data_IF_757358409112
#
_entry.id   IF_757358409112
#
_cell.length_a   1.000
_cell.length_b   1.000
_cell.length_c   1.000
_cell.angle_alpha   90.00
_cell.angle_beta   90.00
_cell.angle_gamma   90.00
#
_symmetry.space_group_name_H-M   'P 1'
#
loop_
_entity.id
_entity.type
_entity.pdbx_description
1 polymer ?
#
# COMPACT_ATOMS: atom_id res chain seq x y z
N UNK A 1 -30.75 7.07 -18.87
CA UNK A 1 -30.59 6.20 -18.31
C UNK A 1 -29.23 6.15 -18.04
N UNK A 2 -28.31 6.74 -16.72
CA UNK A 2 -27.39 6.98 -16.15
C UNK A 2 -27.36 5.62 -14.84
N UNK A 3 -27.08 4.75 -15.16
CA UNK A 3 -27.89 3.20 -14.73
C UNK A 3 -25.79 2.94 -14.16
N UNK A 4 -25.31 3.30 -13.16
CA UNK A 4 -24.05 2.12 -12.59
C UNK A 4 -23.88 1.25 -11.91
N UNK A 5 -24.94 0.23 -11.87
CA UNK A 5 -24.89 -0.83 -11.78
C UNK A 5 -24.38 -2.03 -12.13
N UNK A 6 -24.23 -1.54 -13.59
CA UNK A 6 -23.13 -2.93 -14.29
C UNK A 6 -21.73 -2.47 -14.27
N UNK A 7 -21.62 -1.14 -14.12
CA UNK A 7 -19.81 -1.25 -13.63
C UNK A 7 -19.93 -1.70 -12.12
N UNK A 8 -20.54 -2.07 -11.42
CA UNK A 8 -20.63 -2.55 -9.44
C UNK A 8 -20.41 -4.19 -9.89
N UNK A 9 -21.39 -4.31 -10.80
CA UNK A 9 -21.39 -6.02 -11.38
C UNK A 9 -19.90 -6.53 -11.99
N UNK A 10 -19.11 -5.68 -12.65
CA UNK A 10 -17.95 -5.51 -13.26
C UNK A 10 -17.16 -5.75 -12.35
N UNK A 11 -16.98 -5.20 -10.97
CA UNK A 11 -16.44 -5.01 -10.14
C UNK A 11 -16.17 -6.30 -9.24
N UNK A 12 -17.30 -6.54 -8.95
CA UNK A 12 -17.72 -8.35 -8.35
C UNK A 12 -17.18 -9.53 -9.14
N UNK A 13 -17.67 -9.55 -10.54
CA UNK A 13 -17.25 -10.77 -11.19
C UNK A 13 -15.95 -10.63 -11.86
N UNK A 14 -15.18 -9.50 -12.30
CA UNK A 14 -13.84 -9.47 -12.68
C UNK A 14 -12.55 -9.67 -11.62
N UNK A 15 -11.71 -10.52 -11.63
CA UNK A 15 -10.54 -10.45 -10.59
C UNK A 15 -9.37 -11.73 -12.01
N UNK A 16 -8.28 -10.79 -12.60
CA UNK A 16 -8.16 -9.73 -12.48
C UNK A 16 -8.28 -8.95 -14.24
N UNK A 17 -9.25 -7.91 -13.85
CA UNK A 17 -9.38 -7.13 -15.33
C UNK A 17 -8.05 -7.03 -15.92
N UNK A 18 -8.13 -6.69 -17.39
CA UNK A 18 -7.55 -6.26 -17.92
C UNK A 18 -7.10 -4.58 -18.19
N UNK A 19 -5.63 -4.05 -17.33
CA UNK A 19 -5.75 -2.69 -17.84
C UNK A 19 -6.57 -2.08 -18.86
N UNK A 20 -6.89 -2.18 -19.78
CA UNK A 20 -7.21 -1.64 -21.29
C UNK A 20 -8.60 -1.68 -20.78
N UNK A 21 -9.34 -1.99 -20.34
CA UNK A 21 -10.80 -2.59 -20.23
C UNK A 21 -11.09 -1.39 -18.72
N UNK A 22 -10.01 -1.80 -18.03
CA UNK A 22 -10.04 -0.60 -16.78
C UNK A 22 -10.38 1.23 -17.45
N UNK A 23 -9.67 1.44 -18.29
CA UNK A 23 -9.42 2.65 -18.90
C UNK A 23 -10.76 3.29 -19.59
N UNK A 24 -11.59 1.80 -20.64
CA UNK A 24 -12.65 2.29 -21.04
C UNK A 24 -14.03 2.66 -20.08
N UNK A 25 -13.86 1.43 -18.96
CA UNK A 25 -14.64 1.55 -17.69
C UNK A 25 -14.67 2.77 -17.18
N UNK A 26 -13.25 3.52 -16.49
CA UNK A 26 -13.32 4.79 -15.97
C UNK A 26 -13.27 5.82 -17.24
N UNK A 27 -13.56 6.57 -18.34
CA UNK A 27 -14.15 7.03 -19.32
C UNK A 27 -15.26 7.36 -19.26
N UNK A 28 -16.24 6.08 -19.45
CA UNK A 28 -17.60 5.48 -19.12
C UNK A 28 -18.27 6.07 -17.70
N UNK A 29 -17.24 5.97 -16.41
CA UNK A 29 -18.00 6.26 -15.35
C UNK A 29 -17.70 7.97 -15.37
N UNK A 30 -16.83 8.53 -16.08
CA UNK A 30 -16.53 10.18 -15.71
C UNK A 30 -17.56 10.71 -16.86
N UNK A 31 -18.41 10.22 -17.94
CA UNK A 31 -19.42 10.61 -18.85
C UNK A 31 -21.08 10.30 -17.63
N UNK A 32 -20.98 9.30 -16.78
CA UNK A 32 -21.97 9.31 -15.48
C UNK A 32 -21.72 10.49 -14.70
N UNK A 33 -20.63 10.66 -14.39
CA UNK A 33 -20.60 11.68 -13.20
C UNK A 33 -20.82 13.56 -13.51
N UNK A 34 -20.26 13.45 -14.65
CA UNK A 34 -20.53 14.75 -15.08
C UNK A 34 -22.12 14.97 -15.40
N UNK A 35 -22.81 14.11 -16.24
CA UNK A 35 -23.92 14.02 -15.98
C UNK A 35 -24.52 14.31 -14.54
N UNK A 36 -24.55 13.73 -14.06
CA UNK A 36 -24.86 13.09 -12.69
C UNK A 36 -25.06 14.66 -11.26
N UNK A 37 -23.57 15.31 -11.50
CA UNK A 37 -23.48 16.69 -11.09
C UNK A 37 -24.20 17.79 -12.21
N UNK A 38 -24.28 17.73 -13.63
CA UNK A 38 -24.88 18.44 -14.26
C UNK A 38 -26.88 18.56 -13.37
N UNK A 39 -27.38 17.07 -13.20
CA UNK A 39 -28.61 17.24 -13.13
C UNK A 39 -28.81 17.14 -11.47
N UNK A 40 -27.59 17.64 -10.95
CA UNK A 40 -27.91 17.55 -9.14
C UNK A 40 -28.40 16.09 -8.49
N UNK A 41 -28.14 15.37 -9.18
CA UNK A 41 -28.42 13.90 -8.77
C UNK A 41 -27.32 13.51 -8.09
N UNK A 42 -27.11 13.75 -6.45
CA UNK A 42 -26.02 13.24 -5.35
C UNK A 42 -25.98 11.71 -5.14
N UNK A 43 -27.07 11.06 -5.21
CA UNK A 43 -26.67 10.01 -4.96
C UNK A 43 -25.98 9.17 -6.60
N UNK A 44 -26.46 9.60 -7.41
CA UNK A 44 -25.41 8.54 -8.68
C UNK A 44 -23.83 9.96 -8.42
N UNK A 45 -23.83 10.84 -8.38
CA UNK A 45 -22.35 11.38 -7.97
C UNK A 45 -21.77 10.60 -7.65
N UNK A 46 -22.14 10.60 -6.37
CA UNK A 46 -21.36 9.46 -5.22
C UNK A 46 -20.89 8.34 -5.63
N UNK A 47 -21.93 7.73 -6.18
CA UNK A 47 -21.94 6.16 -7.07
C UNK A 47 -20.86 6.27 -7.93
N UNK A 48 -20.64 7.50 -8.73
CA UNK A 48 -19.78 7.57 -10.10
C UNK A 48 -18.46 7.84 -9.32
N UNK A 49 -17.84 8.99 -7.98
CA UNK A 49 -17.01 8.89 -7.54
C UNK A 49 -16.57 7.06 -7.12
N UNK A 50 -16.88 6.46 -6.25
CA UNK A 50 -16.70 5.48 -5.68
C UNK A 50 -16.41 4.49 -7.16
N UNK A 51 -16.93 4.77 -8.13
CA UNK A 51 -16.75 3.12 -8.93
C UNK A 51 -15.37 3.66 -9.40
N UNK A 52 -15.58 5.29 -10.05
CA UNK A 52 -13.92 5.77 -10.64
C UNK A 52 -12.98 5.59 -9.56
N UNK A 53 -13.12 5.65 -8.58
CA UNK A 53 -11.75 5.42 -7.52
C UNK A 53 -11.29 3.84 -7.42
N UNK A 54 -12.63 2.84 -7.33
CA UNK A 54 -12.31 1.77 -7.18
C UNK A 54 -11.60 0.94 -8.51
N UNK A 55 -12.26 1.50 -9.64
CA UNK A 55 -11.56 1.36 -10.67
C UNK A 55 -10.10 1.63 -11.28
N UNK A 56 -9.90 3.03 -10.56
CA UNK A 56 -8.47 3.67 -10.39
C UNK A 56 -7.26 3.34 -9.45
N UNK A 57 -8.34 2.15 -8.32
CA UNK A 57 -7.49 1.71 -6.80
C UNK A 57 -6.78 0.21 -7.40
N UNK A 58 -7.71 -0.44 -8.54
CA UNK A 58 -6.93 -1.67 -9.27
C UNK A 58 -6.14 -1.41 -10.08
N UNK A 59 -6.16 -0.36 -11.03
CA UNK A 59 -5.25 0.54 -12.27
C UNK A 59 -4.19 0.83 -11.32
N UNK A 60 -4.09 0.98 -10.19
CA UNK A 60 -2.94 1.70 -9.70
C UNK A 60 -1.86 0.38 -8.96
N UNK A 61 -2.79 -0.55 -8.84
CA UNK A 61 -2.16 -1.96 -8.14
C UNK A 61 -1.60 -2.29 -9.32
N UNK A 62 -2.14 -2.77 -10.43
CA UNK A 62 -1.58 -3.41 -11.81
C UNK A 62 -0.29 -2.52 -12.07
N UNK A 63 -0.05 -1.64 -11.74
CA UNK A 63 0.89 -0.50 -12.32
C UNK A 63 1.85 -0.59 -11.30
N UNK A 64 1.73 -0.85 -9.82
CA UNK A 64 2.65 -1.13 -8.79
C UNK A 64 3.65 -2.15 -9.04
N UNK A 65 2.34 -3.63 -9.56
CA UNK A 65 3.06 -5.16 -9.80
C UNK A 65 4.14 -4.57 -10.69
N UNK A 66 3.98 -3.84 -11.87
CA UNK A 66 4.50 -3.67 -13.05
C UNK A 66 6.11 -3.18 -12.52
N UNK A 67 5.41 -2.36 -12.12
CA UNK A 67 7.12 -1.26 -11.67
C UNK A 67 8.05 -2.21 -10.42
N UNK A 68 7.67 -3.10 -9.72
CA UNK A 68 8.11 -4.43 -8.69
C UNK A 68 8.81 -5.39 -9.80
N UNK A 69 8.35 -5.77 -11.09
CA UNK A 69 8.83 -6.55 -12.12
C UNK A 69 9.92 -6.01 -12.89
N UNK A 70 9.59 -4.47 -13.15
CA UNK A 70 10.75 -3.29 -13.62
C UNK A 70 11.49 -3.06 -12.81
N UNK A 71 12.01 -3.52 -11.57
CA UNK A 71 12.74 -3.42 -10.88
C UNK A 71 12.70 -1.66 -10.48
N UNK A 72 11.58 -1.05 -10.57
CA UNK A 72 11.51 0.25 -10.06
C UNK A 72 10.87 0.15 -8.44
N UNK A 73 11.61 -0.41 -7.66
CA UNK A 73 10.89 -0.53 -6.50
C UNK A 73 10.50 0.76 -5.40
N UNK A 74 11.46 1.58 -5.71
CA UNK A 74 10.83 3.28 -5.18
C UNK A 74 9.31 3.47 -5.32
N UNK A 75 9.12 3.66 -7.23
CA UNK A 75 8.07 4.14 -7.85
C UNK A 75 6.70 2.94 -7.21
N UNK A 76 6.70 1.84 -7.16
CA UNK A 76 5.76 0.93 -6.95
C UNK A 76 5.59 1.68 -5.28
N UNK A 77 6.77 1.19 -4.52
CA UNK A 77 6.37 1.77 -3.07
C UNK A 77 5.63 3.30 -2.78
N UNK A 78 5.75 3.76 -3.60
CA UNK A 78 5.10 5.22 -3.02
C UNK A 78 3.51 4.88 -4.14
N UNK A 79 3.32 4.17 -4.88
CA UNK A 79 1.97 3.53 -5.62
C UNK A 79 1.27 3.15 -4.38
N UNK A 80 2.28 1.39 -3.45
CA UNK A 80 1.54 1.31 -2.34
C UNK A 80 0.99 2.31 -1.12
N UNK A 81 1.66 3.43 -1.20
CA UNK A 81 1.34 4.50 0.11
C UNK A 81 0.38 5.32 -0.51
N UNK A 82 0.04 5.69 -2.00
CA UNK A 82 -0.85 6.75 -1.96
C UNK A 82 -2.58 5.15 -1.87
N UNK A 83 -2.06 4.04 -2.82
CA UNK A 83 -3.24 3.34 -2.21
C UNK A 83 -3.74 2.89 -0.82
N UNK A 84 -3.09 3.24 -0.02
CA UNK A 84 -3.80 3.20 1.34
C UNK A 84 -4.19 4.33 1.75
N UNK A 85 -3.81 5.32 1.13
CA UNK A 85 -4.41 6.94 1.54
C UNK A 85 -5.88 6.62 0.67
N UNK A 86 -5.58 6.33 -0.80
CA UNK A 86 -7.00 6.38 -1.13
C UNK A 86 -8.25 5.09 -1.20
N UNK A 87 -7.72 4.18 -0.50
CA UNK A 87 -8.53 3.02 0.23
C UNK A 87 -9.13 3.60 1.57
N UNK A 88 -8.77 4.68 2.52
CA UNK A 88 -8.97 5.23 3.45
C UNK A 88 -10.17 5.85 3.42
N UNK A 89 -10.31 6.54 1.75
CA UNK A 89 -11.60 7.20 1.40
C UNK A 89 -12.66 6.56 0.76
N UNK A 90 -11.97 5.20 0.15
CA UNK A 90 -12.91 4.57 -0.83
C UNK A 90 -14.07 4.07 1.10
N UNK A 91 -13.03 3.09 1.76
CA UNK A 91 -13.72 2.61 3.18
C UNK A 91 -14.73 3.83 3.44
N UNK A 92 -14.28 4.67 4.07
CA UNK A 92 -15.17 5.78 4.18
C UNK A 92 -16.33 6.11 3.64
N UNK A 93 -16.45 5.74 2.34
CA UNK A 93 -18.07 6.20 1.69
C UNK A 93 -18.75 4.81 0.55
N UNK A 94 -17.72 3.76 1.17
CA UNK A 94 -18.50 2.40 0.90
C UNK A 94 -19.72 1.56 1.51
N UNK A 95 -20.25 2.31 2.59
CA UNK A 95 -21.50 1.49 3.55
C UNK A 95 -22.31 0.46 3.19
N UNK A 96 -22.84 1.12 1.68
CA UNK A 96 -23.90 0.34 0.96
C UNK A 96 -22.89 -1.17 -0.19
N UNK A 97 -22.03 -1.02 -0.17
CA UNK A 97 -20.88 -2.08 -0.99
C UNK A 97 -20.12 -2.80 0.00
N UNK A 98 -19.93 -4.02 -0.27
CA UNK A 98 -18.89 -4.86 -0.14
C UNK A 98 -17.92 -4.80 -0.80
N UNK A 99 -16.85 -4.46 -0.46
CA UNK A 99 -15.66 -4.11 -0.46
C UNK A 99 -14.64 -5.44 -0.61
N UNK A 100 -15.06 -6.47 -0.14
CA UNK A 100 -14.60 -8.32 -0.27
C UNK A 100 -15.00 -8.58 -1.36
N UNK A 101 -16.30 -8.58 -1.66
CA UNK A 101 -16.50 -9.33 -2.69
C UNK A 101 -15.89 -8.22 -3.95
N UNK A 102 -15.48 -7.31 -4.19
CA UNK A 102 -14.81 -6.57 -5.16
C UNK A 102 -13.33 -7.00 -5.14
N UNK A 103 -12.72 -7.62 -4.05
CA UNK A 103 -11.16 -8.38 -4.33
C UNK A 103 -10.46 -6.95 -3.57
N UNK A 104 -11.02 -5.41 -3.00
CA UNK A 104 -10.27 -4.41 -2.75
C UNK A 104 -10.04 -4.74 -1.01
N UNK A 105 -10.46 -5.48 -0.35
CA UNK A 105 -9.42 -5.84 1.07
C UNK A 105 -8.20 -7.10 1.01
N UNK A 106 -8.34 -7.60 -0.33
CA UNK A 106 -7.58 -8.71 -0.29
C UNK A 106 -6.27 -7.95 -1.36
N UNK A 107 -6.76 -7.43 -1.78
CA UNK A 107 -5.24 -6.20 -2.28
C UNK A 107 -4.86 -5.58 -1.58
N UNK A 108 -5.31 -4.99 -0.46
CA UNK A 108 -5.10 -4.14 0.61
C UNK A 108 -3.89 -5.24 1.58
N UNK A 109 -4.18 -6.41 1.52
CA UNK A 109 -3.62 -7.11 2.72
C UNK A 109 -2.42 -7.67 1.95
N UNK A 110 -2.01 -7.39 0.28
CA UNK A 110 -1.24 -8.27 -0.60
C UNK A 110 -0.08 -6.55 -0.57
N UNK A 111 -0.96 -5.50 -0.35
CA UNK A 111 -0.13 -4.45 -0.48
C UNK A 111 0.65 -4.32 0.76
N UNK A 112 0.03 -4.82 2.20
CA UNK A 112 0.78 -4.99 3.28
C UNK A 112 1.24 -5.59 3.25
N UNK A 113 1.50 -7.40 2.66
CA UNK A 113 2.91 -8.25 2.58
C UNK A 113 4.00 -7.44 1.81
N UNK A 114 3.73 -6.90 0.74
CA UNK A 114 4.55 -6.54 -0.26
C UNK A 114 5.09 -5.27 0.27
N UNK A 115 4.56 -4.13 1.50
CA UNK A 115 5.77 -3.19 2.11
C UNK A 115 6.36 -3.79 2.92
N UNK A 116 6.20 -5.13 3.85
CA UNK A 116 6.83 -6.16 4.88
C UNK A 116 7.91 -6.67 4.15
N UNK A 117 8.68 -6.50 2.75
CA UNK A 117 9.20 -6.83 2.05
C UNK A 117 10.34 -5.73 2.46
N UNK A 118 10.09 -4.88 1.90
CA UNK A 118 10.86 -3.12 1.72
C UNK A 118 12.10 -3.64 2.73
N UNK A 119 12.97 -3.17 2.41
CA UNK A 119 14.22 -2.80 3.17
C UNK A 119 14.03 -1.37 3.94
N UNK A 120 13.10 -0.96 3.96
CA UNK A 120 13.76 0.97 4.18
C UNK A 120 12.94 0.83 5.73
N UNK A 121 13.87 1.26 6.20
CA UNK A 121 13.96 1.60 7.72
C UNK A 121 14.14 3.26 8.34
N UNK A 122 14.35 3.86 7.66
CA UNK A 122 14.50 5.41 8.06
C UNK A 122 14.18 6.33 6.64
N UNK A 123 13.28 7.62 7.32
CA UNK A 123 12.71 8.44 7.16
C UNK A 123 12.61 9.25 7.33
N UNK A 124 12.10 10.57 6.16
CA UNK A 124 11.89 11.85 6.64
C UNK A 124 10.83 12.27 6.79
N UNK A 125 10.78 12.94 8.03
CA UNK A 125 9.33 13.47 8.74
C UNK A 125 9.17 14.80 8.85
N UNK A 126 8.59 15.77 8.02
CA UNK A 126 8.39 17.42 8.11
C UNK A 126 7.59 17.37 9.07
N UNK A 127 8.02 18.99 9.92
CA UNK A 127 7.10 19.48 11.09
C UNK A 127 6.74 20.58 10.27
N UNK A 128 5.62 21.37 10.49
CA UNK A 128 5.04 22.34 9.74
C UNK A 128 4.16 23.28 11.35
N UNK A 129 4.06 24.34 11.40
CA UNK A 129 3.34 25.28 11.68
C UNK A 129 2.06 25.66 10.31
N UNK A 130 0.85 25.33 10.48
CA UNK A 130 -0.51 25.24 9.67
C UNK A 130 -1.66 26.71 10.83
N UNK A 131 -1.26 27.92 10.00
CA UNK A 131 -2.20 29.10 10.36
C UNK A 131 -3.72 29.35 10.63
N UNK A 132 -3.97 27.94 9.30
CA UNK A 132 -5.23 27.73 9.42
C UNK A 132 -6.09 26.35 8.41
N UNK A 133 -6.77 26.18 8.41
CA UNK A 133 -8.26 24.85 6.94
C UNK A 133 -8.51 25.57 6.76
N UNK A 134 -9.44 25.39 5.44
CA UNK A 134 -10.40 25.62 5.19
C UNK A 134 -11.20 24.31 4.51
N UNK A 135 -12.23 24.00 4.40
CA UNK A 135 -12.91 23.10 3.85
C UNK A 135 -13.28 23.11 2.17
N UNK A 136 -12.52 22.21 1.35
CA UNK A 136 -12.60 21.57 -0.35
C UNK A 136 -14.12 22.12 -0.36
N UNK A 137 -14.83 22.28 0.10
CA UNK A 137 -16.49 22.25 -0.57
C UNK A 137 -17.18 23.63 -0.73
N UNK A 138 -17.21 23.89 0.76
CA UNK A 138 -17.92 25.09 1.45
C UNK A 138 -16.72 26.26 1.72
N UNK A 139 -15.44 26.31 1.41
CA UNK A 139 -14.29 27.24 1.35
C UNK A 139 -14.23 27.68 2.76
N UNK A 140 -15.39 27.47 3.92
CA UNK A 140 -15.12 27.78 5.20
C UNK A 140 -14.14 27.46 5.76
N UNK A 141 -13.82 28.49 6.87
CA UNK A 141 -12.32 28.25 7.83
C UNK A 141 -12.93 27.10 8.70
N UNK A 142 -12.17 26.12 9.32
CA UNK A 142 -12.34 25.20 10.14
C UNK A 142 -11.77 25.81 11.35
N UNK A 143 -12.49 26.17 12.31
CA UNK A 143 -11.96 26.55 13.70
C UNK A 143 -12.07 24.94 14.47
N UNK A 144 -11.48 25.39 15.86
CA UNK A 144 -11.52 23.99 16.87
C UNK A 144 -12.51 24.06 17.07
N UNK A 145 -13.91 24.89 17.75
CA UNK A 145 -15.13 24.73 17.95
C UNK A 145 -16.18 25.26 17.20
N UNK A 146 -16.22 25.29 15.86
CA UNK A 146 -17.07 25.76 14.46
C UNK A 146 -16.37 25.13 13.94
N UNK A 147 -16.97 23.74 13.17
CA UNK A 147 -16.46 23.19 11.72
C UNK A 147 -18.18 23.48 10.69
N UNK A 148 -17.23 23.45 9.35
CA UNK A 148 -18.54 23.63 8.77
C UNK A 148 -19.16 22.35 9.00
N UNK A 149 -20.77 22.14 7.88
CA UNK A 149 -21.80 20.83 8.36
C UNK A 149 -21.53 19.56 7.57
N UNK A 150 -20.23 19.51 6.81
CA UNK A 150 -19.54 18.38 5.95
C UNK A 150 -18.53 18.00 7.01
N UNK A 151 -18.56 16.59 7.21
CA UNK A 151 -17.53 15.82 7.83
C UNK A 151 -16.04 15.30 6.84
N UNK A 152 -14.92 15.27 7.30
CA UNK A 152 -13.61 15.43 6.47
C UNK A 152 -13.70 13.88 6.13
N UNK A 153 -13.28 13.64 4.85
CA UNK A 153 -13.35 12.57 4.29
C UNK A 153 -14.57 11.86 3.32
N UNK A 154 -15.93 12.28 4.05
CA UNK A 154 -17.04 12.02 3.26
C UNK A 154 -17.02 12.88 2.19
N UNK A 155 -18.19 12.20 0.90
CA UNK A 155 -18.78 12.33 0.14
C UNK A 155 -20.18 13.31 0.04
N UNK A 156 -19.88 14.60 -0.75
CA UNK A 156 -21.29 15.53 -1.19
C UNK A 156 -21.20 15.78 -2.73
N UNK A 157 -22.23 15.01 -3.62
CA UNK A 157 -22.08 15.63 -4.57
C UNK A 157 -20.82 15.47 -5.38
N UNK A 158 -20.59 14.09 -5.32
CA UNK A 158 -19.41 13.55 -5.96
C UNK A 158 -18.27 14.49 -5.70
N UNK A 159 -18.35 14.93 -4.48
CA UNK A 159 -17.05 15.44 -4.23
C UNK A 159 -16.36 15.47 -2.49
N UNK A 160 -15.38 15.04 -2.31
CA UNK A 160 -14.84 14.74 -1.27
C UNK A 160 -14.67 16.00 -0.59
N UNK A 161 -14.96 16.17 1.00
CA UNK A 161 -15.14 16.96 1.89
C UNK A 161 -13.19 16.95 2.43
N UNK A 162 -12.67 17.48 1.89
CA UNK A 162 -11.12 17.80 2.24
C UNK A 162 -10.89 18.86 3.26
N UNK A 163 -9.83 18.82 3.92
CA UNK A 163 -9.29 19.98 4.83
C UNK A 163 -8.06 20.24 3.96
N UNK A 164 -8.09 21.78 3.06
CA UNK A 164 -6.89 22.25 2.65
C UNK A 164 -6.22 23.59 3.14
N UNK A 165 -5.33 23.19 3.27
CA UNK A 165 -4.06 24.46 4.44
C UNK A 165 -3.58 25.23 3.29
N UNK A 166 -3.92 27.01 3.87
CA UNK A 166 -3.98 27.86 3.27
C UNK A 166 -2.56 28.38 3.10
N UNK A 167 -2.20 28.14 4.75
CA UNK A 167 -0.79 28.78 5.02
C UNK A 167 -0.17 27.86 5.86
N UNK A 168 1.01 27.25 5.60
CA UNK A 168 2.41 26.82 6.06
C UNK A 168 3.53 27.12 6.27
N UNK A 169 3.82 26.88 7.42
CA UNK A 169 5.51 27.04 7.55
C UNK A 169 6.59 25.57 7.60
N UNK A 170 7.55 25.70 7.18
CA UNK A 170 7.96 24.41 7.10
C UNK A 170 9.13 24.50 8.82
N UNK A 171 8.88 24.08 9.83
CA UNK A 171 9.79 24.28 10.59
C UNK A 171 10.89 22.95 11.34
N UNK A 172 10.61 21.75 10.65
CA UNK A 172 12.07 20.80 10.54
C UNK A 172 11.38 19.58 9.95
N UNK A 173 13.01 19.31 9.35
CA UNK A 173 12.73 17.60 9.51
C UNK A 173 13.69 16.67 9.55
N UNK A 174 12.33 15.82 10.55
CA UNK A 174 12.85 15.18 11.45
C UNK A 174 13.23 13.34 11.08
N UNK A 175 14.53 12.69 11.40
CA UNK A 175 14.60 11.20 10.74
C UNK A 175 14.09 10.56 11.84
N UNK A 176 12.90 9.53 11.00
CA UNK A 176 12.06 8.55 11.42
C UNK A 176 12.25 7.09 11.12
N UNK A 177 11.81 6.24 12.30
CA UNK A 177 12.25 4.92 11.97
C UNK A 177 10.39 4.48 11.07
N UNK A 178 8.81 5.10 11.85
CA UNK A 178 7.46 5.04 11.71
C UNK A 178 7.20 6.54 11.72
N UNK A 179 7.22 6.25 9.60
CA UNK A 179 6.09 7.75 9.47
C UNK A 179 5.16 7.83 9.10
N UNK A 180 4.26 8.80 9.19
CA UNK A 180 2.89 9.10 8.62
C UNK A 180 3.03 9.02 7.04
N UNK A 181 4.41 9.62 6.20
CA UNK A 181 4.51 9.94 5.46
C UNK A 181 5.36 8.48 4.37
N UNK A 182 4.86 7.68 4.13
CA UNK A 182 5.62 6.69 3.84
C UNK A 182 6.92 6.53 2.53
N UNK A 183 6.42 7.46 1.82
CA UNK A 183 7.04 7.28 0.98
C UNK A 183 8.23 8.32 0.71
N UNK A 184 8.54 8.95 2.00
CA UNK A 184 9.75 10.26 2.19
C UNK A 184 10.57 8.86 2.84
N UNK A 185 11.37 7.98 2.15
CA UNK A 185 12.42 7.41 2.44
C UNK A 185 13.74 7.64 2.45
N UNK A 186 14.62 7.45 2.97
CA UNK A 186 16.23 8.04 2.94
C UNK A 186 16.72 6.96 2.01
N UNK A 187 17.78 7.63 1.01
CA UNK A 187 18.56 6.96 0.22
C UNK A 187 17.63 5.53 -0.19
N UNK A 188 16.72 5.68 -1.24
CA UNK A 188 15.62 4.29 -1.59
C UNK A 188 16.51 3.29 -2.45
N UNK A 189 17.63 4.10 -3.02
CA UNK A 189 18.36 3.22 -4.61
C UNK A 189 19.48 2.22 -3.27
N UNK A 190 20.19 2.27 -2.69
CA UNK A 190 20.92 1.61 -1.74
C UNK A 190 20.62 0.41 -1.15
N UNK A 191 19.27 -0.07 -0.99
CA UNK A 191 19.04 -0.92 -0.20
C UNK A 191 18.81 -2.16 -0.85
N UNK A 192 18.55 -3.66 -0.18
CA UNK A 192 18.54 -5.07 -0.82
C UNK A 192 16.60 -5.19 -1.43
N UNK A 193 16.72 -5.12 -2.33
CA UNK A 193 15.26 -6.10 -2.90
C UNK A 193 15.31 -7.10 -3.21
N UNK A 194 16.53 -7.99 -2.75
CA UNK A 194 16.04 -9.55 -3.58
C UNK A 194 14.77 -10.12 -3.27
N UNK A 195 14.11 -9.77 -1.62
CA UNK A 195 12.92 -10.54 -1.56
C UNK A 195 12.03 -10.43 -2.50
N UNK A 196 11.63 -9.17 -2.45
CA UNK A 196 10.77 -8.69 -3.77
C UNK A 196 10.98 -9.29 -5.18
N UNK A 197 12.46 -9.35 -5.35
CA UNK A 197 12.63 -9.68 -6.84
C UNK A 197 12.32 -11.41 -6.23
N UNK A 198 12.65 -12.00 -5.56
CA UNK A 198 11.91 -13.63 -5.48
C UNK A 198 10.69 -13.43 -5.59
N UNK A 199 9.85 -12.61 -4.65
CA UNK A 199 8.55 -12.63 -4.96
C UNK A 199 7.66 -12.62 -6.41
N UNK A 200 8.39 -11.50 -6.68
CA UNK A 200 7.70 -10.60 -8.23
C UNK A 200 8.17 -11.85 -9.40
N UNK A 201 9.36 -12.35 -9.14
CA UNK A 201 9.85 -13.31 -10.30
C UNK A 201 8.63 -14.55 -10.12
N UNK A 202 8.05 -15.24 -9.45
CA UNK A 202 7.63 -16.49 -8.93
C UNK A 202 5.92 -15.97 -9.85
N UNK A 203 5.23 -14.84 -8.78
CA UNK A 203 4.14 -14.06 -9.40
C UNK A 203 3.59 -13.99 -11.26
N UNK A 204 3.04 -14.86 -11.59
CA UNK A 204 2.91 -14.50 -12.93
C UNK A 204 1.36 -13.57 -13.01
N UNK A 205 1.20 -13.23 -12.33
CA UNK A 205 -0.27 -12.16 -12.21
C UNK A 205 -0.61 -11.59 -10.66
N UNK A 206 -0.78 -10.08 -10.84
CA UNK A 206 -0.61 -9.23 -9.52
C UNK A 206 -1.66 -10.35 -8.48
N UNK A 207 -2.54 -10.94 -8.58
CA UNK A 207 -3.52 -11.30 -8.18
C UNK A 207 -3.49 -12.59 -7.60
N UNK A 208 -2.64 -13.58 -7.80
CA UNK A 208 -2.11 -14.39 -7.38
C UNK A 208 -2.23 -14.36 -5.26
N UNK A 209 -2.76 -15.04 -4.83
CA UNK A 209 -2.39 -15.09 -3.19
C UNK A 209 -1.30 -15.82 -3.47
N UNK A 210 -0.57 -14.83 -2.08
CA UNK A 210 0.77 -15.59 -1.43
C UNK A 210 0.39 -15.22 0.17
N UNK A 211 1.43 -15.83 0.99
CA UNK A 211 1.41 -15.01 2.37
C UNK A 211 2.66 -15.06 2.73
N UNK A 212 3.37 -14.67 3.58
CA UNK A 212 4.22 -14.23 4.59
C UNK A 212 4.02 -14.58 5.92
N UNK A 213 4.85 -15.67 6.13
CA UNK A 213 5.25 -16.40 7.53
C UNK A 213 6.30 -16.19 8.65
N UNK A 214 6.45 -15.13 9.78
CA UNK A 214 8.06 -14.95 9.96
C UNK A 214 8.31 -16.09 11.13
N UNK A 215 9.17 -17.10 10.64
CA UNK A 215 9.54 -18.25 11.13
C UNK A 215 10.52 -18.14 12.08
N UNK A 216 11.12 -18.95 12.71
CA UNK A 216 12.48 -19.25 13.21
C UNK A 216 13.54 -20.01 12.81
N UNK A 217 14.38 -20.47 12.48
CA UNK A 217 15.19 -21.59 11.80
C UNK A 217 16.30 -21.79 12.86
N UNK A 218 16.25 -23.16 13.22
CA UNK A 218 17.38 -23.40 13.95
C UNK A 218 18.88 -23.77 12.59
N UNK A 219 19.73 -23.40 12.71
CA UNK A 219 21.24 -23.59 12.18
C UNK A 219 21.99 -24.46 13.30
N UNK A 220 22.91 -24.98 12.65
CA UNK A 220 24.07 -25.80 13.94
C UNK A 220 25.16 -24.14 13.69
N UNK A 221 25.55 -23.91 14.88
CA UNK A 221 26.79 -23.41 15.07
C UNK A 221 28.05 -23.19 14.03
N UNK A 222 28.36 -25.06 13.59
CA UNK A 222 29.18 -25.12 12.60
C UNK A 222 28.69 -24.60 11.11
N UNK A 223 27.63 -23.44 10.81
CA UNK A 223 27.58 -22.95 9.45
C UNK A 223 27.76 -21.83 9.73
N UNK A 224 28.64 -21.33 10.96
CA UNK A 224 29.13 -20.04 11.18
C UNK A 224 30.30 -19.74 11.79
N UNK A 225 31.19 -20.62 10.86
CA UNK A 225 32.32 -20.41 10.99
C UNK A 225 33.13 -19.30 10.89
N UNK A 226 32.86 -18.80 9.70
CA UNK A 226 33.26 -17.14 9.25
C UNK A 226 32.47 -16.04 9.96
N UNK A 227 32.09 -16.20 10.98
CA UNK A 227 31.45 -14.85 11.98
C UNK A 227 32.44 -15.01 13.21
N UNK A 228 32.90 -13.44 13.76
CA UNK A 228 34.11 -13.17 14.45
C UNK A 228 33.08 -12.56 15.90
N UNK A 229 33.75 -13.04 16.94
CA UNK A 229 32.82 -12.40 19.01
C UNK A 229 32.72 -11.43 18.24
N UNK A 230 33.05 -10.43 17.96
CA UNK A 230 32.60 -8.86 17.65
C UNK A 230 31.54 -8.89 16.81
N UNK A 231 31.22 -9.66 16.10
CA UNK A 231 30.11 -9.08 14.98
C UNK A 231 29.00 -9.26 15.63
N UNK A 232 27.78 -8.71 14.95
CA UNK A 232 26.76 -8.44 15.32
C UNK A 232 25.86 -9.80 15.25
N UNK A 233 25.06 -10.32 15.95
CA UNK A 233 24.24 -11.87 16.75
C UNK A 233 23.63 -11.99 14.69
N UNK A 234 23.86 -12.89 14.36
CA UNK A 234 22.87 -13.82 13.52
C UNK A 234 21.65 -13.73 13.49
N UNK A 235 21.01 -13.94 15.01
CA UNK A 235 19.99 -13.98 15.37
C UNK A 235 18.94 -12.70 15.91
N UNK A 236 19.79 -11.08 15.39
CA UNK A 236 19.61 -10.20 15.32
C UNK A 236 18.82 -9.61 16.92
N UNK A 237 19.68 -10.21 17.70
CA UNK A 237 19.22 -9.39 18.91
C UNK A 237 19.83 -8.30 19.58
N UNK A 238 20.63 -7.43 18.45
CA UNK A 238 21.61 -6.48 18.58
C UNK A 238 22.84 -6.60 19.65
N UNK A 239 22.72 -7.32 19.91
CA UNK A 239 24.42 -7.70 20.93
C UNK A 239 25.24 -8.69 19.80
N UNK A 240 26.53 -8.30 20.50
CA UNK A 240 27.31 -8.75 19.79
C UNK A 240 27.79 -10.38 19.43
N UNK A 241 27.87 -10.91 19.12
CA UNK A 241 27.90 -12.74 19.09
C UNK A 241 28.71 -13.01 20.33
N UNK A 242 29.50 -12.91 20.95
CA UNK A 242 29.99 -13.40 22.04
C UNK A 242 29.36 -13.27 22.91
N UNK A 243 28.12 -12.22 22.97
CA UNK A 243 27.19 -11.93 24.44
C UNK A 243 25.89 -12.12 24.14
N UNK A 244 25.84 -13.49 23.02
CA UNK A 244 23.93 -13.60 22.67
C UNK A 244 24.39 -15.00 22.42
N UNK A 245 25.01 -15.50 21.17
CA UNK A 245 24.60 -16.99 20.92
C UNK A 245 26.24 -17.76 20.79
N UNK A 246 27.10 -17.66 21.07
CA UNK A 246 28.47 -17.83 20.93
C UNK A 246 28.45 -19.20 21.55
N UNK A 247 28.19 -18.90 23.24
CA UNK A 247 28.06 -20.54 23.85
C UNK A 247 27.00 -21.40 23.38
N UNK A 248 26.25 -21.25 22.06
CA UNK A 248 24.96 -22.04 22.22
C UNK A 248 25.27 -22.47 20.92
N UNK A 249 25.35 -23.99 20.68
CA UNK A 249 24.84 -25.40 19.39
C UNK A 249 24.49 -25.17 18.50
N UNK A 250 23.13 -24.24 18.97
CA UNK A 250 22.00 -23.87 17.72
C UNK A 250 21.95 -22.88 17.71
N UNK A 251 21.64 -22.00 16.72
CA UNK A 251 21.70 -20.58 16.27
C UNK A 251 20.15 -20.59 15.74
N UNK A 252 19.19 -19.68 16.86
CA UNK A 252 17.61 -19.62 16.37
C UNK A 252 17.71 -18.20 15.22
N UNK A 253 17.43 -18.40 13.79
CA UNK A 253 17.77 -17.41 13.46
C UNK A 253 16.03 -16.67 12.44
N UNK A 254 15.81 -15.51 12.83
CA UNK A 254 14.53 -14.78 12.19
C UNK A 254 14.50 -15.69 10.57
N UNK A 255 13.60 -16.26 10.16
CA UNK A 255 13.10 -16.85 8.74
C UNK A 255 11.70 -16.12 8.12
N UNK A 256 12.08 -15.38 6.65
CA UNK A 256 10.45 -14.70 6.14
C UNK A 256 10.30 -16.50 5.42
N UNK A 257 9.39 -17.12 5.40
CA UNK A 257 8.76 -17.93 4.39
C UNK A 257 7.74 -17.39 3.80
N UNK A 258 7.34 -17.54 2.47
CA UNK A 258 6.72 -17.49 1.78
C UNK A 258 5.76 -18.27 0.86
N UNK A 259 4.53 -18.30 1.29
CA UNK A 259 3.94 -19.56 0.90
C UNK A 259 2.69 -18.87 -0.47
N UNK A 260 3.40 -20.33 -1.53
CA UNK A 260 2.51 -19.50 -2.76
C UNK A 260 1.02 -20.33 -2.85
N UNK A 261 0.41 -19.79 -3.08
CA UNK A 261 -1.35 -20.58 -3.65
C UNK A 261 -1.15 -21.77 -4.87
N UNK A 262 -0.34 -20.81 -5.82
CA UNK A 262 -0.14 -21.40 -7.12
C UNK A 262 1.07 -21.95 -7.31
N UNK A 263 0.53 -23.31 -8.14
CA UNK A 263 1.54 -24.06 -8.48
C UNK A 263 3.12 -23.16 -9.68
N UNK A 264 3.80 -22.80 -8.83
CA UNK A 264 5.68 -22.67 -9.05
C UNK A 264 5.89 -22.73 -10.40
N UNK A 265 6.49 -21.46 -11.18
CA UNK A 265 7.34 -22.45 -12.16
C UNK A 265 8.22 -23.38 -11.76
N UNK A 266 8.71 -24.00 -12.79
CA UNK A 266 9.99 -25.35 -12.53
C UNK A 266 10.85 -25.30 -11.81
N UNK A 267 11.05 -24.23 -13.13
CA UNK A 267 12.39 -23.62 -12.81
C UNK A 267 13.06 -22.76 -11.48
N UNK A 268 11.98 -21.89 -10.42
CA UNK A 268 11.94 -20.76 -9.44
C UNK A 268 12.01 -21.76 -7.77
N UNK A 269 11.54 -23.40 -7.85
CA UNK A 269 11.35 -23.83 -7.13
C UNK A 269 11.97 -24.02 -5.48
N UNK A 270 13.15 -23.10 -5.77
CA UNK A 270 14.25 -23.43 -4.27
C UNK A 270 14.92 -21.96 -4.48
N UNK A 271 14.91 -21.27 -3.75
CA UNK A 271 15.98 -20.06 -3.31
C UNK A 271 15.31 -19.63 -1.58
N UNK A 272 15.54 -19.83 -0.73
CA UNK A 272 15.13 -19.43 0.40
C UNK A 272 16.08 -18.26 1.25
N UNK A 273 15.52 -17.51 1.47
CA UNK A 273 16.34 -16.05 2.27
C UNK A 273 16.37 -16.58 3.29
N UNK A 274 17.55 -16.37 4.14
CA UNK A 274 17.84 -15.72 5.56
C UNK A 274 18.31 -14.19 5.53
N UNK A 275 17.33 -14.16 6.10
CA UNK A 275 18.47 -12.04 6.60
C UNK A 275 19.63 -12.38 7.00
#
# INVERSE_FOLDING_TARGET
MTDISPIFEFLKNENPPKSVELNGLIKRVDVIYHQAVFNHIEAISNQSWLAKELLTFKKKYIQAFNQIKAKRYYEAWCVFEQLEVSFSFIEQNSQSYDLGEMGVLNIIKIIEQWQSLYPYKLFSSPGFTVNHYTCSICNERIKLRSKCGHIKGKLYNGKLCLHVVQDMALLEISIVTNPVQKYSVLNPEKQDFRQLKYVADRLKTPFVDWEISKTQKRFSRSQFINIKETDDCPCQSKKEFKNCCWNKEHLIIPHTLIDFKDELPTHLQNELFTY
#
